data_IF_190447276188
#
_entry.id   IF_190447276188
#
_cell.length_a   1.000
_cell.length_b   1.000
_cell.length_c   1.000
_cell.angle_alpha   90.00
_cell.angle_beta   90.00
_cell.angle_gamma   90.00
#
_symmetry.space_group_name_H-M   'P 1'
#
loop_
_entity.id
_entity.type
_entity.pdbx_description
1 polymer ?
#
# COMPACT_ATOMS: atom_id res chain seq x y z
N UNK A 1 -9.01 31.77 19.99
CA UNK A 1 -9.00 30.26 20.08
C UNK A 1 -8.43 29.61 20.88
N UNK A 2 -9.29 29.04 21.68
CA UNK A 2 -8.87 28.48 23.09
C UNK A 2 -8.07 27.73 22.84
N UNK A 3 -6.66 27.01 24.09
CA UNK A 3 -5.53 25.93 23.29
C UNK A 3 -5.77 24.83 22.91
N UNK A 4 -7.31 24.18 23.71
CA UNK A 4 -7.95 22.78 23.50
C UNK A 4 -7.96 22.50 22.02
N UNK A 5 -9.22 23.91 21.63
CA UNK A 5 -9.44 23.96 20.12
C UNK A 5 -8.50 23.51 19.30
N UNK A 6 -7.65 24.78 19.18
CA UNK A 6 -6.19 24.39 18.57
C UNK A 6 -5.25 22.95 18.10
N UNK A 7 -5.23 22.24 19.51
CA UNK A 7 -4.94 21.14 19.62
C UNK A 7 -6.04 20.24 18.64
N UNK A 8 -7.31 19.92 19.13
CA UNK A 8 -8.04 19.04 18.20
C UNK A 8 -8.39 19.55 16.86
N UNK A 9 -7.69 20.74 16.24
CA UNK A 9 -7.97 20.91 14.81
C UNK A 9 -6.61 20.89 14.27
N UNK A 10 -5.54 20.72 14.62
CA UNK A 10 -4.70 20.11 14.42
C UNK A 10 -4.23 18.52 14.62
N UNK A 11 -4.94 17.81 15.26
CA UNK A 11 -4.93 16.40 15.47
C UNK A 11 -6.10 16.14 14.35
N UNK A 12 -6.94 16.36 13.85
CA UNK A 12 -8.05 16.10 12.89
C UNK A 12 -7.07 16.33 11.13
N UNK A 13 -6.37 17.41 11.24
CA UNK A 13 -5.27 17.53 10.33
C UNK A 13 -4.24 16.67 9.52
N UNK A 14 -3.86 15.97 11.16
CA UNK A 14 -3.01 14.88 11.07
C UNK A 14 -3.90 13.31 10.78
N UNK A 15 -5.13 13.20 11.41
CA UNK A 15 -6.04 12.08 10.82
C UNK A 15 -5.98 12.40 9.61
N UNK A 16 -6.49 13.33 8.49
CA UNK A 16 -5.99 13.59 7.13
C UNK A 16 -4.94 12.82 6.43
N UNK A 17 -3.75 13.80 6.91
CA UNK A 17 -2.81 13.35 6.49
C UNK A 17 -2.55 11.79 6.46
N UNK A 18 -2.70 11.35 7.40
CA UNK A 18 -2.41 9.69 7.21
C UNK A 18 -3.43 8.99 7.14
N UNK A 19 -4.90 9.36 6.73
CA UNK A 19 -5.70 8.91 5.65
C UNK A 19 -4.80 9.04 4.12
N UNK A 20 -4.46 10.04 3.71
CA UNK A 20 -4.11 10.63 2.67
C UNK A 20 -2.75 9.25 2.35
N UNK A 21 -1.50 9.03 3.12
CA UNK A 21 -0.63 8.15 3.63
C UNK A 21 -0.73 6.81 3.24
N UNK A 22 -2.32 6.75 4.08
CA UNK A 22 -2.41 5.11 4.17
C UNK A 22 -3.12 4.91 1.97
N UNK A 23 -3.83 5.83 2.00
CA UNK A 23 -4.32 5.86 0.83
C UNK A 23 -3.31 5.29 -0.21
N UNK A 24 -1.81 6.42 -0.23
CA UNK A 24 -0.75 6.44 -1.21
C UNK A 24 0.03 4.52 -0.91
N UNK A 25 0.23 4.29 0.68
CA UNK A 25 0.43 3.12 0.66
C UNK A 25 -0.40 1.95 -0.22
N UNK A 26 -1.32 2.10 -0.25
CA UNK A 26 -2.30 1.26 -0.79
C UNK A 26 -2.25 0.64 -2.55
N UNK A 27 -2.41 2.28 -2.76
CA UNK A 27 -2.29 2.76 -4.63
C UNK A 27 -0.86 1.83 -4.50
N UNK A 28 0.32 2.02 -3.95
CA UNK A 28 1.61 1.67 -4.22
C UNK A 28 1.81 0.18 -3.79
N UNK A 29 1.02 -0.44 -2.75
CA UNK A 29 1.02 -1.60 -3.02
C UNK A 29 0.78 -2.62 -4.10
N UNK A 30 -0.58 -1.78 -4.63
CA UNK A 30 -1.69 -2.50 -5.92
C UNK A 30 -0.64 -2.35 -7.01
N UNK A 31 -0.05 -1.33 -7.02
CA UNK A 31 1.41 -1.57 -8.25
C UNK A 31 2.30 -2.45 -8.11
N UNK A 32 2.97 -2.51 -7.06
CA UNK A 32 3.81 -3.49 -6.88
C UNK A 32 3.37 -5.43 -7.27
N UNK A 33 1.72 -4.93 -6.41
CA UNK A 33 1.12 -6.83 -6.79
C UNK A 33 0.68 -6.87 -8.63
N UNK A 34 0.33 -5.66 -8.88
CA UNK A 34 0.35 -5.83 -10.35
C UNK A 34 1.67 -6.06 -11.49
N UNK A 35 2.59 -5.64 -11.00
CA UNK A 35 3.93 -5.43 -11.89
C UNK A 35 4.53 -7.04 -11.33
N UNK A 36 4.72 -7.50 -10.00
CA UNK A 36 4.69 -9.06 -9.97
C UNK A 36 3.88 -9.97 -10.56
N UNK A 37 2.16 -9.72 -9.89
CA UNK A 37 1.35 -10.83 -11.30
C UNK A 37 1.91 -10.71 -12.70
N UNK A 38 2.39 -9.23 -13.66
CA UNK A 38 3.11 -9.65 -14.63
C UNK A 38 4.04 -10.10 -14.91
N UNK A 39 4.86 -10.50 -14.43
CA UNK A 39 6.45 -10.97 -14.35
C UNK A 39 5.78 -12.33 -14.38
N UNK A 40 5.32 -12.92 -12.95
CA UNK A 40 5.12 -14.20 -13.19
C UNK A 40 4.33 -14.99 -14.49
N UNK A 41 3.47 -13.94 -14.88
CA UNK A 41 2.47 -14.37 -16.41
C UNK A 41 3.31 -14.13 -17.69
N UNK A 42 4.63 -13.53 -17.52
CA UNK A 42 5.36 -13.42 -18.65
C UNK A 42 6.52 -14.55 -18.83
N UNK A 43 6.98 -15.07 -17.45
CA UNK A 43 7.85 -16.53 -16.91
C UNK A 43 7.24 -17.54 -17.29
N UNK A 44 5.57 -17.67 -17.32
CA UNK A 44 5.19 -18.60 -17.14
C UNK A 44 4.51 -18.95 -18.87
N UNK A 45 4.42 -17.59 -19.75
CA UNK A 45 4.55 -17.57 -21.33
C UNK A 45 6.00 -17.90 -21.64
N UNK A 46 6.66 -17.71 -21.40
CA UNK A 46 8.57 -17.71 -21.92
C UNK A 46 8.37 -18.70 -21.69
N UNK A 47 8.12 -19.60 -20.63
CA UNK A 47 8.11 -21.22 -20.01
C UNK A 47 7.68 -21.88 -21.10
N UNK A 48 6.39 -21.66 -21.75
CA UNK A 48 5.42 -22.57 -22.45
C UNK A 48 6.13 -22.02 -23.82
N UNK A 49 6.01 -20.99 -24.59
CA UNK A 49 7.06 -20.99 -25.93
C UNK A 49 8.13 -21.70 -25.97
N UNK A 50 8.98 -21.64 -25.11
CA UNK A 50 10.16 -22.39 -25.17
C UNK A 50 10.54 -23.83 -24.95
N UNK A 51 9.07 -24.11 -24.50
CA UNK A 51 8.72 -25.69 -24.00
C UNK A 51 8.18 -26.34 -25.39
N UNK A 52 7.17 -25.34 -26.28
CA UNK A 52 6.83 -25.39 -27.49
C UNK A 52 7.88 -25.57 -28.59
N UNK A 53 8.86 -24.54 -28.57
CA UNK A 53 10.01 -25.16 -29.76
C UNK A 53 10.82 -26.22 -29.50
N UNK A 54 11.25 -26.42 -27.72
CA UNK A 54 11.84 -27.62 -27.55
C UNK A 54 11.46 -28.98 -28.06
N UNK A 55 10.15 -28.61 -28.29
CA UNK A 55 9.56 -30.23 -28.64
C UNK A 55 9.30 -30.32 -30.15
N UNK A 56 10.04 -29.58 -31.11
CA UNK A 56 9.69 -29.73 -32.05
C UNK A 56 10.62 -30.52 -32.77
N UNK A 57 10.48 -31.21 -34.04
CA UNK A 57 11.23 -31.85 -34.30
C UNK A 57 11.15 -32.07 -36.39
N UNK A 58 10.53 -31.33 -36.20
CA UNK A 58 10.17 -30.83 -38.25
C UNK A 58 10.89 -30.24 -38.77
N UNK A 59 12.30 -29.85 -38.83
CA UNK A 59 13.61 -28.97 -39.14
C UNK A 59 13.69 -29.46 -39.59
N UNK A 60 13.84 -29.27 -41.09
CA UNK A 60 14.03 -29.99 -42.50
C UNK A 60 15.53 -29.52 -42.97
N UNK A 61 16.37 -28.64 -41.98
CA UNK A 61 17.90 -28.34 -42.58
C UNK A 61 18.25 -28.33 -41.17
N UNK A 62 19.92 -28.15 -41.39
CA UNK A 62 20.75 -27.72 -40.19
C UNK A 62 20.54 -26.20 -40.10
N UNK A 63 19.92 -25.60 -41.25
CA UNK A 63 20.14 -23.76 -40.46
C UNK A 63 18.51 -23.45 -39.82
N UNK A 64 17.63 -24.48 -40.32
CA UNK A 64 16.62 -24.38 -39.62
C UNK A 64 16.63 -25.02 -38.01
N UNK A 65 17.52 -25.78 -38.01
CA UNK A 65 17.24 -26.05 -36.48
C UNK A 65 18.60 -25.50 -35.78
N UNK A 66 19.63 -24.99 -36.47
CA UNK A 66 20.42 -23.69 -35.80
C UNK A 66 19.59 -22.75 -35.46
N UNK A 67 18.61 -21.46 -36.28
CA UNK A 67 17.46 -21.03 -36.02
C UNK A 67 16.46 -20.99 -34.93
N UNK A 68 16.09 -22.10 -34.78
CA UNK A 68 15.41 -22.98 -33.87
C UNK A 68 15.86 -23.20 -32.18
N UNK A 69 17.54 -23.60 -32.57
CA UNK A 69 18.08 -23.48 -31.16
C UNK A 69 18.47 -22.40 -30.41
N UNK A 70 18.94 -21.11 -31.44
CA UNK A 70 19.08 -19.87 -31.36
C UNK A 70 17.50 -18.82 -30.42
N UNK A 71 16.93 -18.60 -31.27
CA UNK A 71 15.38 -18.62 -30.40
C UNK A 71 15.13 -18.98 -28.90
N UNK A 72 15.29 -20.32 -28.75
CA UNK A 72 15.22 -21.32 -27.92
C UNK A 72 15.92 -20.79 -26.80
N UNK A 73 17.35 -20.72 -27.12
CA UNK A 73 18.18 -20.48 -25.76
C UNK A 73 17.87 -18.65 -26.02
N UNK A 74 17.87 -17.71 -26.71
CA UNK A 74 16.54 -16.12 -26.31
C UNK A 74 15.74 -16.21 -25.06
N UNK A 75 14.98 -17.04 -25.96
CA UNK A 75 13.77 -17.11 -24.74
C UNK A 75 13.80 -17.33 -23.33
N UNK A 76 15.09 -18.67 -23.48
CA UNK A 76 15.18 -18.80 -22.26
C UNK A 76 16.04 -17.69 -21.39
N UNK A 77 16.79 -17.39 -21.81
CA UNK A 77 17.19 -15.90 -21.39
C UNK A 77 16.34 -14.55 -20.80
N UNK A 78 15.93 -14.56 -21.56
CA UNK A 78 14.51 -13.66 -21.00
C UNK A 78 13.48 -14.07 -20.25
N UNK A 79 13.62 -15.40 -19.91
CA UNK A 79 12.96 -16.01 -18.87
C UNK A 79 13.66 -16.29 -17.54
N UNK A 80 15.40 -16.51 -17.94
CA UNK A 80 15.94 -15.95 -16.72
C UNK A 80 15.56 -14.52 -15.99
N UNK A 81 15.98 -13.77 -16.89
CA UNK A 81 15.99 -12.27 -16.40
C UNK A 81 14.46 -11.85 -15.61
N UNK A 82 13.37 -12.34 -16.57
CA UNK A 82 11.76 -12.36 -15.95
C UNK A 82 11.74 -12.89 -14.68
N UNK A 83 12.36 -13.84 -14.52
CA UNK A 83 12.14 -14.72 -13.38
C UNK A 83 13.36 -13.63 -11.64
N UNK A 84 14.44 -13.21 -12.53
CA UNK A 84 14.96 -12.29 -11.37
C UNK A 84 14.37 -11.40 -10.81
N UNK A 85 14.08 -10.82 -12.08
CA UNK A 85 13.05 -9.15 -11.95
C UNK A 85 11.66 -9.25 -10.94
N UNK A 86 10.75 -10.93 -11.13
CA UNK A 86 9.85 -11.01 -10.63
C UNK A 86 9.89 -11.16 -9.09
N UNK A 87 11.18 -11.87 -8.71
CA UNK A 87 11.51 -12.30 -7.21
C UNK A 87 11.92 -10.65 -6.66
N UNK A 88 12.50 -9.79 -7.47
CA UNK A 88 12.52 -8.52 -7.32
C UNK A 88 11.21 -7.84 -6.67
N UNK A 89 10.20 -7.93 -7.84
CA UNK A 89 9.02 -7.15 -7.51
C UNK A 89 8.00 -7.73 -6.26
N UNK A 90 8.66 -9.68 -5.96
CA UNK A 90 7.90 -9.62 -4.98
C UNK A 90 8.51 -9.48 -3.51
N UNK A 91 9.98 -8.86 -3.36
CA UNK A 91 10.26 -8.25 -2.80
C UNK A 91 9.55 -7.11 -2.48
N UNK A 92 9.46 -6.11 -3.42
CA UNK A 92 8.90 -4.91 -3.47
C UNK A 92 7.47 -4.92 -3.08
N UNK A 93 6.92 -5.54 -3.48
CA UNK A 93 5.55 -6.16 -3.08
C UNK A 93 5.45 -6.33 -1.52
N UNK A 94 6.36 -7.43 -0.93
CA UNK A 94 6.04 -7.46 0.74
C UNK A 94 6.75 -6.22 0.94
N UNK A 95 7.92 -5.35 0.60
CA UNK A 95 7.75 -4.60 1.30
C UNK A 95 6.98 -3.43 1.41
N UNK A 96 5.75 -3.20 0.16
CA UNK A 96 4.65 -2.03 0.20
C UNK A 96 3.71 -2.59 1.20
N UNK A 97 3.89 -4.00 1.62
CA UNK A 97 2.61 -4.12 2.18
C UNK A 97 2.92 -4.17 3.40
N UNK A 98 3.98 -4.25 4.56
CA UNK A 98 5.07 -3.78 5.25
C UNK A 98 4.49 -2.40 5.45
N UNK A 99 5.18 -1.48 4.63
CA UNK A 99 4.22 0.03 5.03
C UNK A 99 3.20 0.48 4.26
N UNK A 100 2.29 -0.79 3.99
CA UNK A 100 1.08 -0.24 4.16
C UNK A 100 0.29 -0.79 5.62
N UNK A 101 0.68 -1.50 6.40
CA UNK A 101 0.61 -2.29 7.78
C UNK A 101 0.41 -1.13 9.03
N UNK A 102 1.96 -0.15 8.60
CA UNK A 102 2.48 0.75 9.29
C UNK A 102 1.58 2.35 9.20
N UNK A 103 1.02 2.25 8.28
CA UNK A 103 0.43 3.49 7.81
C UNK A 103 -0.96 3.47 8.14
N UNK A 104 -1.77 1.73 8.56
CA UNK A 104 -3.01 1.48 8.76
C UNK A 104 -2.70 2.25 10.44
N UNK A 105 -1.42 1.53 11.20
CA UNK A 105 -1.36 1.01 12.22
C UNK A 105 -1.33 2.71 12.83
N UNK A 106 -0.71 4.15 12.14
CA UNK A 106 -0.53 5.13 12.25
C UNK A 106 -2.01 5.95 12.65
N UNK A 107 -2.64 5.52 11.30
CA UNK A 107 -3.95 6.35 11.37
C UNK A 107 -4.62 5.95 12.40
N UNK A 108 -4.76 4.47 12.41
CA UNK A 108 -5.64 4.16 14.16
C UNK A 108 -5.36 5.13 15.07
N UNK A 109 -3.78 5.03 15.51
CA UNK A 109 -3.40 5.64 16.87
C UNK A 109 -3.40 6.88 16.65
N UNK A 110 -3.82 7.83 15.67
CA UNK A 110 -3.88 8.92 15.17
C UNK A 110 -5.44 9.36 15.59
N UNK A 111 -6.15 8.77 15.05
CA UNK A 111 -7.54 8.22 14.92
C UNK A 111 -8.48 8.04 16.32
N UNK A 112 -7.85 7.20 17.16
CA UNK A 112 -8.19 6.87 18.47
C UNK A 112 -7.42 8.29 19.56
N UNK A 113 -6.40 8.85 19.09
CA UNK A 113 -5.98 10.03 20.21
C UNK A 113 -6.67 11.43 20.12
N UNK A 114 -7.44 11.57 18.71
CA UNK A 114 -8.26 12.37 18.49
C UNK A 114 -9.49 12.26 19.27
N UNK A 115 -10.47 11.10 19.12
CA UNK A 115 -11.32 11.24 19.64
C UNK A 115 -11.15 11.21 20.94
N UNK A 116 -10.28 9.95 21.71
CA UNK A 116 -10.14 10.82 23.23
C UNK A 116 -10.32 11.98 23.72
N UNK A 117 -9.26 12.51 22.94
CA UNK A 117 -9.55 14.26 22.93
C UNK A 117 -10.75 14.76 22.83
N UNK A 118 -11.62 14.52 21.74
CA UNK A 118 -12.78 15.15 22.00
C UNK A 118 -13.83 14.78 23.12
N UNK A 119 -13.48 13.13 23.78
CA UNK A 119 -14.40 13.34 24.42
C UNK A 119 -14.16 13.94 25.84
N UNK A 120 -12.89 13.99 25.89
CA UNK A 120 -12.18 14.48 27.45
C UNK A 120 -12.38 16.40 27.00
N UNK A 121 -12.61 16.52 25.78
CA UNK A 121 -12.78 18.31 25.97
C UNK A 121 -14.86 18.34 25.71
N UNK A 122 -15.30 17.48 25.39
CA UNK A 122 -17.00 17.35 26.00
C UNK A 122 -17.16 16.79 27.01
N UNK A 123 -16.60 16.42 27.50
CA UNK A 123 -16.81 15.98 29.39
C UNK A 123 -16.17 17.55 30.13
N UNK A 124 -15.48 18.01 29.84
CA UNK A 124 -14.88 19.25 30.27
C UNK A 124 -16.17 20.04 30.36
N UNK A 125 -16.88 20.32 28.82
CA UNK A 125 -17.91 21.57 28.72
C UNK A 125 -18.69 21.02 29.39
N UNK A 126 -19.14 19.62 29.61
CA UNK A 126 -20.55 18.98 30.52
C UNK A 126 -20.35 19.38 31.72
N UNK A 127 -19.33 19.54 32.37
CA UNK A 127 -18.99 19.79 33.72
C UNK A 127 -18.85 20.91 34.02
N UNK A 128 -19.16 21.87 32.96
CA UNK A 128 -18.93 23.52 33.21
C UNK A 128 -19.84 24.31 32.98
N UNK A 129 -20.77 23.90 32.02
CA UNK A 129 -22.16 23.98 32.49
C UNK A 129 -23.37 24.32 33.58
N UNK A 130 -22.91 22.88 34.45
CA UNK A 130 -23.71 23.83 35.90
C UNK A 130 -23.11 24.42 36.80
N UNK A 131 -21.82 24.47 37.10
CA UNK A 131 -21.40 25.65 37.18
C UNK A 131 -21.46 26.72 36.84
N UNK A 132 -21.63 27.28 35.92
CA UNK A 132 -21.82 28.22 35.28
C UNK A 132 -23.24 28.85 35.00
N UNK A 133 -24.35 27.97 35.27
CA UNK A 133 -25.65 28.22 35.37
C UNK A 133 -26.00 28.59 36.93
N UNK A 134 -25.28 28.21 38.15
CA UNK A 134 -25.24 28.57 39.37
C UNK A 134 -24.68 29.22 39.74
N UNK A 135 -23.71 29.39 38.82
CA UNK A 135 -23.14 31.44 38.89
C UNK A 135 -24.06 32.24 38.46
N UNK A 136 -24.71 32.16 37.69
CA UNK A 136 -25.61 33.02 36.63
C UNK A 136 -26.68 33.24 37.67
N UNK A 137 -27.39 32.81 38.40
CA UNK A 137 -28.26 32.13 39.45
C UNK A 137 -27.83 32.78 40.92
N UNK A 138 -27.02 33.32 40.88
CA UNK A 138 -26.27 33.74 42.07
C UNK A 138 -25.81 35.19 42.35
N UNK A 139 -26.23 35.73 40.75
CA UNK A 139 -25.90 37.14 41.21
C UNK A 139 -27.24 37.74 41.01
N UNK A 140 -27.96 38.64 41.93
CA UNK A 140 -28.88 39.49 42.30
C UNK A 140 -28.75 40.61 40.90
N UNK A 141 -29.85 40.89 40.56
CA UNK A 141 -29.75 42.07 39.83
C UNK A 141 -30.28 43.32 40.74
#
# INVERSE_FOLDING_TARGET
MPQADRRIALLQRVVRLREVEKRRAAARLAEAQGMHGKLLALEGRSAEIAATYSARRDAGTADELARTLQFTAGVQAIRGDTASEARKAGDASRAAMAHLHVAERRQKITADALSARQREDEMRRLSREPAQLARKLKRPS
#
